data_IF_930894369611
#
_entry.id   IF_930894369611
#
_cell.length_a   1.000
_cell.length_b   1.000
_cell.length_c   1.000
_cell.angle_alpha   90.00
_cell.angle_beta   90.00
_cell.angle_gamma   90.00
#
_symmetry.space_group_name_H-M   'P 1'
#
loop_
_entity.id
_entity.type
_entity.pdbx_description
1 polymer ?
#
# COMPACT_ATOMS: atom_id res chain seq x y z
N UNK A 1 41.33 -4.78 17.27
CA UNK A 1 40.48 -4.35 16.06
C UNK A 1 39.32 -4.85 16.26
N UNK A 2 38.13 -3.85 16.68
CA UNK A 2 36.67 -4.85 16.89
C UNK A 2 36.08 -4.26 15.47
N UNK A 3 35.51 -5.42 15.51
CA UNK A 3 34.56 -5.61 14.13
C UNK A 3 32.86 -4.81 14.80
N UNK A 4 33.13 -3.57 14.63
CA UNK A 4 32.02 -2.69 15.14
C UNK A 4 32.10 -1.59 14.30
N UNK A 5 32.21 -1.03 13.23
CA UNK A 5 31.02 -0.01 12.04
C UNK A 5 31.01 -0.40 10.70
N UNK A 6 30.13 -0.78 11.20
CA UNK A 6 28.92 -0.93 9.76
C UNK A 6 27.19 -1.38 9.72
N UNK A 7 27.05 -1.43 10.84
CA UNK A 7 25.16 -0.79 11.23
C UNK A 7 24.91 0.75 10.81
N UNK A 8 24.66 0.85 9.44
CA UNK A 8 24.17 2.37 8.74
C UNK A 8 22.85 2.43 9.87
N UNK A 9 23.57 3.87 10.80
CA UNK A 9 22.37 3.92 11.82
C UNK A 9 21.18 4.66 10.62
N UNK A 10 20.30 4.42 10.65
CA UNK A 10 19.14 4.53 9.72
C UNK A 10 18.32 5.71 10.51
N UNK A 11 18.80 6.69 10.42
CA UNK A 11 18.12 8.38 11.24
C UNK A 11 16.78 8.16 11.12
N UNK A 12 15.88 8.25 12.21
CA UNK A 12 14.51 8.34 12.24
C UNK A 12 13.36 9.23 11.24
N UNK A 13 14.54 9.85 11.11
CA UNK A 13 13.76 11.43 10.48
C UNK A 13 13.26 10.93 8.69
N UNK A 14 14.66 9.92 8.21
CA UNK A 14 14.85 9.63 6.98
C UNK A 14 13.80 8.51 6.44
N UNK A 15 13.41 7.65 7.52
CA UNK A 15 12.50 6.57 7.26
C UNK A 15 11.09 7.05 7.57
N UNK A 16 10.72 8.05 8.58
CA UNK A 16 9.23 8.84 8.34
C UNK A 16 8.94 9.61 7.35
N UNK A 17 10.30 10.36 6.57
CA UNK A 17 10.25 11.21 5.03
C UNK A 17 9.76 9.92 3.72
N UNK A 18 10.28 8.99 3.87
CA UNK A 18 10.13 8.14 3.27
C UNK A 18 8.55 7.37 3.33
N UNK A 19 8.29 7.13 4.42
CA UNK A 19 6.52 6.63 4.58
C UNK A 19 5.60 7.66 4.30
N UNK A 20 6.34 8.56 4.44
CA UNK A 20 5.11 10.12 3.80
C UNK A 20 5.44 10.39 2.46
N UNK A 21 6.30 9.92 1.45
CA UNK A 21 6.59 9.59 0.20
C UNK A 21 5.91 8.80 -0.23
N UNK A 22 5.92 7.80 0.42
CA UNK A 22 5.19 6.20 -0.26
C UNK A 22 3.34 6.81 -0.07
N UNK A 23 2.99 7.24 0.81
CA UNK A 23 2.02 7.82 1.40
C UNK A 23 1.34 8.72 0.31
N UNK A 24 2.11 9.67 -0.39
CA UNK A 24 1.21 10.18 -0.88
C UNK A 24 1.20 9.58 -2.50
N UNK A 25 1.76 8.48 -2.70
CA UNK A 25 2.15 7.64 -4.36
C UNK A 25 0.50 6.98 -3.88
N UNK A 26 0.57 6.63 -2.93
CA UNK A 26 -0.53 5.63 -2.19
C UNK A 26 -2.01 6.50 -2.21
N UNK A 27 -1.94 7.75 -1.96
CA UNK A 27 -3.06 8.68 -1.84
C UNK A 27 -3.19 8.90 -3.67
N UNK A 28 -2.49 9.26 -4.60
CA UNK A 28 -2.04 10.03 -5.89
C UNK A 28 -3.13 8.47 -6.45
N UNK A 29 -2.76 7.23 -6.41
CA UNK A 29 -3.24 6.15 -6.63
C UNK A 29 -5.07 6.22 -6.63
N UNK A 30 -4.99 6.08 -5.31
CA UNK A 30 -6.46 5.77 -4.36
C UNK A 30 -7.50 6.70 -5.16
N UNK A 31 -7.06 7.91 -5.37
CA UNK A 31 -7.96 9.14 -6.11
C UNK A 31 -8.15 8.44 -7.41
N UNK A 32 -7.04 8.63 -8.14
CA UNK A 32 -7.61 7.77 -9.46
C UNK A 32 -8.81 6.64 -9.34
N UNK A 33 -8.12 5.73 -8.93
CA UNK A 33 -9.14 4.44 -8.56
C UNK A 33 -10.36 5.17 -8.62
N UNK A 34 -10.74 6.13 -7.02
CA UNK A 34 -11.83 6.34 -6.72
C UNK A 34 -13.05 7.23 -7.51
N UNK A 35 -12.37 8.09 -7.65
CA UNK A 35 -12.81 9.29 -8.51
C UNK A 35 -12.41 9.35 -10.23
N UNK A 36 -11.47 9.00 -11.28
CA UNK A 36 -11.13 8.73 -12.17
C UNK A 36 -11.65 8.23 -13.19
N UNK A 37 -12.46 9.02 -14.14
CA UNK A 37 -12.77 9.31 -15.37
C UNK A 37 -12.27 8.45 -16.19
N UNK A 38 -12.08 6.82 -16.37
CA UNK A 38 -10.90 5.98 -16.99
C UNK A 38 -11.95 5.29 -18.69
N UNK A 39 -11.21 6.27 -19.33
CA UNK A 39 -11.85 5.87 -21.07
C UNK A 39 -11.41 4.14 -20.83
N UNK A 40 -10.52 3.77 -20.51
CA UNK A 40 -10.41 2.29 -20.75
C UNK A 40 -10.11 1.68 -19.13
N UNK A 41 -10.79 0.61 -19.70
CA UNK A 41 -10.21 -0.67 -18.53
C UNK A 41 -8.57 -0.98 -17.67
N UNK A 42 -8.38 -0.63 -18.75
CA UNK A 42 -6.46 -0.89 -18.91
C UNK A 42 -6.25 -0.14 -17.91
N UNK A 43 -6.34 1.32 -18.15
CA UNK A 43 -5.88 2.30 -17.29
C UNK A 43 -5.75 1.87 -15.70
N UNK A 44 -7.82 1.50 -15.40
CA UNK A 44 -7.85 0.89 -13.82
C UNK A 44 -6.97 -0.01 -13.41
N UNK A 45 -6.81 -1.18 -14.51
CA UNK A 45 -6.44 -2.51 -13.99
C UNK A 45 -4.85 -1.75 -13.72
N UNK A 46 -3.71 -1.30 -14.66
CA UNK A 46 -2.70 -0.73 -14.63
C UNK A 46 -2.17 0.09 -12.93
N UNK A 47 -3.45 0.94 -12.73
CA UNK A 47 -2.93 2.15 -11.54
C UNK A 47 -3.44 0.55 -10.26
N UNK A 48 -4.54 -0.15 -10.52
CA UNK A 48 -4.61 -1.02 -9.29
C UNK A 48 -3.47 -1.73 -8.88
N UNK A 49 -2.82 -2.81 -9.93
CA UNK A 49 -1.38 -3.17 -9.93
C UNK A 49 -0.21 -1.92 -9.32
N UNK A 50 -0.22 -1.23 -9.85
CA UNK A 50 0.66 -0.18 -9.22
C UNK A 50 0.03 0.04 -7.43
N UNK A 51 -0.85 0.14 -7.33
CA UNK A 51 -1.11 0.29 -6.12
C UNK A 51 -1.13 -0.61 -5.23
N UNK A 52 -1.49 -2.16 -4.97
CA UNK A 52 -0.95 -3.08 -4.79
C UNK A 52 0.35 -3.21 -4.52
N UNK A 53 1.42 -3.45 -5.88
CA UNK A 53 3.36 -3.44 -5.34
C UNK A 53 3.14 -1.93 -4.89
N UNK A 54 2.80 -1.28 -4.63
CA UNK A 54 3.15 0.00 -3.77
C UNK A 54 3.01 -0.43 -2.41
N UNK A 55 1.80 -0.78 -1.98
CA UNK A 55 1.63 -0.84 -0.80
C UNK A 55 1.82 -2.22 -0.08
N UNK A 56 2.17 -3.43 -1.08
CA UNK A 56 3.28 -4.35 -0.45
C UNK A 56 4.39 -4.03 0.10
N UNK A 57 4.72 -3.06 -0.47
CA UNK A 57 6.47 -2.25 -0.26
C UNK A 57 6.16 -1.56 0.99
N UNK A 58 5.17 -0.65 1.66
CA UNK A 58 4.91 -0.05 2.69
C UNK A 58 4.53 -0.93 4.01
N UNK A 59 3.88 -2.26 3.48
CA UNK A 59 3.50 -3.53 4.50
C UNK A 59 4.50 -4.09 5.28
N UNK A 60 5.38 -4.39 4.04
CA UNK A 60 6.87 -5.11 4.57
C UNK A 60 7.46 -4.08 5.48
N UNK A 61 7.14 -2.95 5.92
CA UNK A 61 7.84 -2.06 6.51
C UNK A 61 6.92 -2.01 7.72
N UNK A 62 5.44 -1.87 7.62
CA UNK A 62 4.72 -2.06 9.01
C UNK A 62 4.55 -3.62 9.67
N UNK A 63 5.16 -4.24 8.77
CA UNK A 63 5.76 -5.63 9.80
C UNK A 63 6.84 -5.32 10.84
N UNK A 64 7.67 -4.40 10.37
CA UNK A 64 8.33 -4.26 11.53
C UNK A 64 8.26 -3.50 12.68
N UNK A 65 8.07 -3.87 14.02
CA UNK A 65 7.41 -3.50 14.85
C UNK A 65 8.14 -2.19 15.50
N UNK A 66 9.03 -2.14 15.31
CA UNK A 66 10.04 -0.92 15.99
C UNK A 66 9.90 0.37 14.87
N UNK A 67 9.43 0.16 13.62
CA UNK A 67 8.91 1.16 13.14
C UNK A 67 7.21 1.51 13.03
N UNK A 68 6.50 0.18 13.04
CA UNK A 68 5.41 0.11 13.12
C UNK A 68 4.78 1.05 14.71
N UNK A 69 5.87 1.22 15.79
CA UNK A 69 5.88 1.84 17.39
C UNK A 69 6.22 3.03 16.71
N UNK A 70 7.44 3.28 16.23
CA UNK A 70 7.77 4.68 15.89
C UNK A 70 6.84 5.67 14.94
N UNK A 71 6.12 4.92 13.93
CA UNK A 71 4.97 5.84 13.24
C UNK A 71 3.65 6.24 14.10
N UNK A 72 3.20 5.22 15.26
CA UNK A 72 2.00 5.21 16.09
C UNK A 72 2.46 6.28 16.86
N UNK A 73 3.75 6.35 17.34
CA UNK A 73 3.97 7.89 18.40
C UNK A 73 4.69 9.06 17.72
N UNK A 74 4.85 8.87 16.52
CA UNK A 74 5.23 10.26 15.58
C UNK A 74 3.89 10.79 15.04
N UNK A 75 3.07 9.61 14.25
CA UNK A 75 1.82 10.64 13.66
C UNK A 75 1.25 8.95 13.19
N UNK A 76 0.04 9.29 14.09
CA UNK A 76 -0.89 7.99 14.41
C UNK A 76 -1.87 8.55 13.33
N UNK A 77 -2.14 9.57 13.15
CA UNK A 77 -3.09 9.47 11.62
C UNK A 77 -2.51 8.96 10.40
N UNK A 78 -1.08 8.91 10.55
CA UNK A 78 -0.39 8.18 9.19
C UNK A 78 -0.45 6.90 9.40
N UNK A 79 -0.42 6.32 10.60
CA UNK A 79 -0.61 4.44 11.06
C UNK A 79 -2.04 3.90 10.44
N UNK A 80 -2.95 5.04 11.02
CA UNK A 80 -4.43 4.51 10.60
C UNK A 80 -4.66 3.99 9.62
N UNK A 81 -4.45 6.00 8.39
CA UNK A 81 -4.39 5.71 6.81
C UNK A 81 -3.97 4.40 6.35
N UNK A 82 -2.46 4.14 6.59
CA UNK A 82 -2.02 3.46 6.04
C UNK A 82 -2.89 1.83 6.48
N UNK A 83 -2.94 1.29 7.57
CA UNK A 83 -4.01 0.31 7.99
C UNK A 83 -5.46 0.14 7.26
N UNK A 84 -6.29 1.44 7.21
CA UNK A 84 -7.50 1.71 6.35
C UNK A 84 -7.14 0.89 4.86
N UNK A 85 -6.21 1.79 4.39
CA UNK A 85 -5.76 1.40 2.92
C UNK A 85 -5.16 -0.13 2.47
N UNK A 86 -4.68 -1.04 3.95
CA UNK A 86 -4.48 -2.23 3.63
C UNK A 86 -5.91 -3.12 3.47
N UNK A 87 -6.99 -2.86 4.56
CA UNK A 87 -7.90 -3.45 4.61
C UNK A 87 -8.91 -3.12 3.28
N UNK A 88 -9.06 -2.26 2.30
CA UNK A 88 -9.41 -1.95 1.29
C UNK A 88 -8.90 -2.75 0.24
N UNK A 89 -7.65 -2.34 0.15
CA UNK A 89 -7.14 -3.25 -0.84
C UNK A 89 -7.30 -5.31 -0.87
N UNK A 90 -7.61 -5.52 0.08
CA UNK A 90 -7.63 -6.57 0.75
C UNK A 90 -9.45 -6.78 0.23
N UNK A 91 -10.11 -5.99 0.72
CA UNK A 91 -11.43 -5.60 0.16
C UNK A 91 -11.90 -5.97 -1.10
N UNK A 92 -10.91 -5.06 -1.95
CA UNK A 92 -11.44 -4.95 -3.34
C UNK A 92 -11.05 -6.47 -4.36
N UNK A 93 -9.66 -6.36 -3.87
CA UNK A 93 -8.98 -8.01 -3.74
C UNK A 93 -10.06 -9.38 -4.01
N UNK A 94 -10.99 -8.95 -2.69
CA UNK A 94 -11.77 -10.46 -2.66
C UNK A 94 -13.01 -10.00 -3.74
N UNK A 95 -13.32 -9.00 -3.90
CA UNK A 95 -14.49 -8.85 -4.92
C UNK A 95 -13.68 -8.85 -6.15
N UNK A 96 -12.55 -8.58 -7.12
CA UNK A 96 -12.28 -9.21 -7.98
C UNK A 96 -12.90 -10.02 -8.53
N UNK A 97 -11.80 -11.40 -7.65
CA UNK A 97 -12.18 -12.31 -7.34
C UNK A 97 -13.60 -13.06 -7.35
N UNK A 98 -14.43 -12.42 -6.83
CA UNK A 98 -15.71 -13.18 -6.72
C UNK A 98 -16.17 -12.51 -8.60
N UNK A 99 -16.14 -11.39 -8.82
CA UNK A 99 -16.80 -10.72 -9.69
C UNK A 99 -16.02 -11.80 -10.88
N UNK A 100 -15.01 -12.13 -10.99
CA UNK A 100 -13.89 -13.37 -12.10
C UNK A 100 -14.96 -14.89 -11.62
N UNK A 101 -14.87 -15.33 -10.74
CA UNK A 101 -15.71 -16.63 -10.87
C UNK A 101 -17.49 -16.26 -11.51
N UNK A 102 -17.82 -15.33 -10.87
CA UNK A 102 -19.09 -14.62 -11.16
C UNK A 102 -19.44 -15.22 -13.02
N UNK A 103 -18.45 -14.23 -13.45
CA UNK A 103 -18.63 -13.92 -14.57
C UNK A 103 -18.25 -15.47 -15.72
N UNK A 104 -17.48 -16.13 -15.19
CA UNK A 104 -17.24 -17.48 -15.37
C UNK A 104 -18.09 -18.21 -15.46
N UNK A 105 -18.95 -18.56 -14.52
CA UNK A 105 -20.22 -19.48 -13.89
C UNK A 105 -20.89 -18.89 -15.11
N UNK A 106 -21.25 -17.71 -15.78
CA UNK A 106 -22.05 -17.02 -16.83
C UNK A 106 -21.89 -17.37 -18.08
N UNK A 107 -20.27 -17.74 -18.21
CA UNK A 107 -19.94 -18.70 -19.71
C UNK A 107 -20.42 -19.78 -19.87
N UNK A 108 -20.30 -20.29 -18.92
CA UNK A 108 -20.51 -21.95 -18.83
C UNK A 108 -21.84 -22.21 -18.91
N UNK A 109 -22.55 -22.13 -20.50
CA UNK A 109 -23.94 -22.41 -20.31
C UNK A 109 -23.90 -22.58 -22.04
#
# INVERSE_FOLDING_TARGET
MSASDNAISYVPSDLLSRIGELKSKVDFLMRQLCEGEYLCTDTFANNWVHLSVLYESIQAGMNDRNLMDLIVKTDLLLAADLLATGRMIQMMSNFLRCAENAGRRSLNI
#
